data_IF_764807994876
#
_entry.id   IF_764807994876
#
_cell.length_a   1.000
_cell.length_b   1.000
_cell.length_c   1.000
_cell.angle_alpha   90.00
_cell.angle_beta   90.00
_cell.angle_gamma   90.00
#
_symmetry.space_group_name_H-M   'P 1'
#
loop_
_entity.id
_entity.type
_entity.pdbx_description
1 polymer ?
#
# COMPACT_ATOMS: atom_id res chain seq x y z
N UNK A 1 -6.36 4.22 14.33
CA UNK A 1 -7.45 4.08 15.13
C UNK A 1 -7.96 5.74 15.43
N UNK A 2 -9.16 5.85 16.25
CA UNK A 2 -9.75 7.39 15.92
C UNK A 2 -9.74 7.33 17.98
N UNK A 3 -10.28 8.97 17.63
CA UNK A 3 -10.40 9.21 19.35
C UNK A 3 -11.20 7.89 19.99
N UNK A 4 -10.35 6.90 20.46
CA UNK A 4 -10.42 6.17 22.00
C UNK A 4 -9.44 5.17 21.22
N UNK A 5 -9.35 4.15 22.18
CA UNK A 5 -8.85 2.89 21.88
C UNK A 5 -9.39 1.62 21.10
N UNK A 6 -10.10 2.28 20.00
CA UNK A 6 -11.12 1.41 18.77
C UNK A 6 -10.47 1.64 17.46
N UNK A 7 -10.66 0.80 16.61
CA UNK A 7 -10.10 0.55 15.37
C UNK A 7 -11.03 0.95 14.32
N UNK A 8 -10.33 1.69 13.14
CA UNK A 8 -11.90 1.81 11.82
C UNK A 8 -11.03 1.09 10.97
N UNK A 9 -11.73 0.15 9.99
CA UNK A 9 -11.55 -0.84 9.38
C UNK A 9 -12.29 -0.10 7.67
N UNK A 10 -11.03 0.18 6.94
CA UNK A 10 -11.33 0.76 5.96
C UNK A 10 -11.46 -0.53 4.70
N UNK A 11 -12.60 -0.88 3.90
CA UNK A 11 -12.58 -1.36 3.00
C UNK A 11 -12.11 -1.33 1.76
N UNK A 12 -11.00 -1.63 1.04
CA UNK A 12 -10.63 -1.19 -0.32
C UNK A 12 -11.12 -2.06 -0.78
N UNK A 13 -11.77 -2.03 -2.12
CA UNK A 13 -12.44 -2.93 -3.13
C UNK A 13 -11.40 -2.86 -4.76
N UNK A 14 -10.71 -3.49 -4.68
CA UNK A 14 -10.44 -3.43 -5.97
C UNK A 14 -11.23 -4.39 -7.19
N UNK A 15 -11.86 -3.67 -8.47
CA UNK A 15 -12.59 -4.41 -9.33
C UNK A 15 -11.03 -5.71 -9.67
N UNK A 16 -11.78 -6.81 -10.96
CA UNK A 16 -10.88 -7.67 -11.52
C UNK A 16 -10.27 -6.83 -12.62
N UNK A 17 -8.79 -6.88 -12.37
CA UNK A 17 -8.14 -6.22 -13.75
C UNK A 17 -6.59 -6.34 -13.71
N UNK A 18 -5.97 -5.95 -14.65
CA UNK A 18 -4.45 -5.55 -14.59
C UNK A 18 -3.96 -4.56 -14.02
N UNK A 19 -3.67 -4.71 -12.68
CA UNK A 19 -2.79 -3.34 -12.21
C UNK A 19 -1.40 -3.60 -12.16
N UNK A 20 -1.00 -2.24 -12.36
CA UNK A 20 0.75 -1.84 -11.90
C UNK A 20 0.53 -1.66 -10.04
N UNK A 21 1.35 -1.49 -9.31
CA UNK A 21 1.78 -1.00 -8.57
C UNK A 21 1.31 0.45 -7.93
N UNK A 22 1.53 1.13 -9.27
CA UNK A 22 1.38 2.82 -9.01
C UNK A 22 -0.51 2.79 -9.34
N UNK A 23 -1.13 2.10 -10.04
CA UNK A 23 -2.83 1.90 -9.85
C UNK A 23 -3.23 1.40 -8.83
N UNK A 24 -2.50 0.14 -8.02
CA UNK A 24 -3.02 0.08 -6.37
C UNK A 24 -2.74 0.78 -5.75
N UNK A 25 -1.68 1.43 -5.64
CA UNK A 25 -1.27 2.45 -4.76
C UNK A 25 -2.22 3.84 -4.98
N UNK A 26 -2.51 4.20 -6.06
CA UNK A 26 -3.58 4.91 -6.48
C UNK A 26 -4.62 4.89 -5.89
N UNK A 27 -5.91 3.52 -6.06
CA UNK A 27 -6.59 3.33 -6.00
C UNK A 27 -7.17 3.03 -4.24
N UNK A 28 -5.72 2.86 -3.52
CA UNK A 28 -5.61 2.50 -1.81
C UNK A 28 -5.99 4.29 -1.47
N UNK A 29 -5.14 5.19 -2.49
CA UNK A 29 -5.36 6.91 -1.83
C UNK A 29 -6.57 7.24 -2.29
N UNK A 30 -7.15 6.71 -3.10
CA UNK A 30 -8.31 7.43 -3.35
C UNK A 30 -9.09 6.96 -2.46
N UNK A 31 -9.40 5.72 -2.15
CA UNK A 31 -10.10 4.89 -1.04
C UNK A 31 -9.67 5.78 0.57
N UNK A 32 -8.74 6.17 0.68
CA UNK A 32 -8.39 6.75 2.13
C UNK A 32 -8.86 8.47 2.25
N UNK A 33 -8.68 8.88 0.65
CA UNK A 33 -9.55 10.19 0.79
C UNK A 33 -11.27 9.85 0.85
N UNK A 34 -11.98 9.38 0.30
CA UNK A 34 -13.06 9.05 0.38
C UNK A 34 -13.10 8.57 1.76
N UNK A 35 -12.84 7.93 2.73
CA UNK A 35 -12.57 7.75 3.93
C UNK A 35 -12.20 8.91 5.12
N UNK A 36 -11.98 9.76 4.75
CA UNK A 36 -11.05 10.92 5.28
C UNK A 36 -9.98 10.39 6.00
N UNK A 37 -9.20 9.55 5.92
CA UNK A 37 -8.16 8.93 6.56
C UNK A 37 -6.75 9.68 6.11
N UNK A 38 -6.41 10.36 5.86
CA UNK A 38 -5.33 11.55 5.24
C UNK A 38 -5.28 13.07 6.05
N UNK A 39 -3.76 13.44 5.96
CA UNK A 39 -3.82 15.01 6.62
C UNK A 39 -3.71 15.77 5.01
N UNK A 40 -3.34 17.32 5.58
CA UNK A 40 -3.09 18.35 4.59
C UNK A 40 -1.70 18.82 4.97
N UNK A 41 -0.91 18.99 4.14
CA UNK A 41 0.26 19.52 4.80
C UNK A 41 0.38 21.12 4.60
N UNK A 42 1.12 21.84 4.96
CA UNK A 42 1.47 23.43 5.16
C UNK A 42 0.87 23.92 3.85
N UNK A 43 1.56 23.01 2.28
CA UNK A 43 1.91 23.05 1.26
C UNK A 43 0.48 22.80 0.54
N UNK A 44 -0.46 22.29 0.68
CA UNK A 44 -1.95 21.76 0.38
C UNK A 44 -2.14 20.53 -0.20
N UNK A 45 -0.65 19.48 0.04
CA UNK A 45 -0.89 18.42 -0.39
C UNK A 45 -1.73 17.54 1.06
N UNK A 46 -2.02 16.16 0.16
CA UNK A 46 -2.12 15.17 1.05
C UNK A 46 -1.28 13.98 1.51
N UNK A 47 -0.99 13.98 2.64
CA UNK A 47 -0.15 12.71 3.33
C UNK A 47 -1.09 11.94 3.55
N UNK A 48 -0.61 10.81 2.97
CA UNK A 48 -1.05 9.14 3.74
C UNK A 48 0.17 8.50 4.80
N UNK A 49 -0.91 7.87 5.27
CA UNK A 49 0.83 7.14 6.00
C UNK A 49 0.66 5.41 6.09
N UNK A 50 0.15 5.13 4.71
CA UNK A 50 0.17 3.71 4.00
C UNK A 50 1.19 4.55 2.57
N UNK A 51 1.84 3.89 2.47
CA UNK A 51 2.43 3.88 0.95
C UNK A 51 3.00 2.27 0.75
N UNK A 52 2.25 2.58 -1.10
CA UNK A 52 2.60 0.98 -1.55
C UNK A 52 3.75 0.92 -2.77
N UNK A 53 5.22 0.79 -2.72
CA UNK A 53 6.25 1.05 -3.47
C UNK A 53 6.58 -0.47 -4.18
N UNK A 54 7.56 -0.39 -5.05
CA UNK A 54 7.89 -1.49 -6.06
C UNK A 54 9.23 -0.86 -5.17
N UNK A 55 10.15 -1.99 -5.00
CA UNK A 55 11.44 -2.50 -5.09
C UNK A 55 12.23 -3.05 -6.17
N UNK A 56 12.71 -2.25 -7.06
CA UNK A 56 13.33 -2.89 -8.76
C UNK A 56 14.81 -3.36 -7.63
N UNK A 57 15.48 -3.52 -6.80
CA UNK A 57 16.50 -4.02 -5.93
C UNK A 57 16.74 -5.37 -5.46
N UNK A 58 15.11 -5.54 -4.73
CA UNK A 58 14.90 -6.78 -4.60
C UNK A 58 13.64 -7.59 -5.20
N UNK A 59 13.29 -6.58 -6.63
CA UNK A 59 12.28 -7.16 -7.56
C UNK A 59 10.99 -7.73 -6.56
N UNK A 60 10.19 -7.40 -5.43
CA UNK A 60 9.53 -7.04 -4.38
C UNK A 60 8.80 -5.94 -4.18
N UNK A 61 7.38 -6.06 -3.35
CA UNK A 61 7.15 -4.71 -3.22
C UNK A 61 7.07 -4.76 -1.34
N UNK A 62 7.34 -2.99 -1.71
CA UNK A 62 7.82 -2.43 -0.35
C UNK A 62 6.52 -1.68 0.31
N UNK A 63 6.02 -1.68 1.60
CA UNK A 63 5.19 -1.39 2.05
C UNK A 63 5.36 -0.90 3.25
N UNK A 64 5.18 1.04 2.79
CA UNK A 64 5.98 2.22 4.42
C UNK A 64 4.57 2.34 4.90
N UNK A 65 4.48 2.20 6.11
CA UNK A 65 3.38 2.11 7.14
C UNK A 65 4.10 3.38 8.18
N UNK A 66 3.51 4.58 8.47
CA UNK A 66 3.82 5.56 9.02
C UNK A 66 2.87 5.93 9.88
N UNK A 67 3.20 5.95 11.16
CA UNK A 67 2.55 6.40 12.51
C UNK A 67 2.14 7.60 12.11
N UNK A 68 0.76 7.61 12.48
CA UNK A 68 -0.42 8.67 12.36
C UNK A 68 -0.20 9.30 13.89
N UNK A 69 0.02 10.85 13.51
CA UNK A 69 0.45 11.62 15.04
C UNK A 69 -1.01 11.75 15.88
N UNK A 70 -0.77 12.36 16.92
CA UNK A 70 -1.77 12.38 17.86
C UNK A 70 -2.19 13.58 17.75
N UNK A 71 -1.42 14.78 17.34
CA UNK A 71 -2.18 16.19 17.62
C UNK A 71 -1.98 16.25 15.74
N UNK A 72 -2.60 17.68 15.18
CA UNK A 72 -2.07 18.11 14.32
C UNK A 72 -0.70 18.88 14.24
N UNK A 73 0.72 18.36 12.99
CA UNK A 73 1.48 18.93 13.14
C UNK A 73 1.53 20.25 12.60
N UNK A 74 2.36 21.54 12.99
CA UNK A 74 2.47 22.19 12.86
C UNK A 74 1.83 23.17 11.27
N UNK A 75 1.37 23.80 10.90
CA UNK A 75 0.51 24.19 9.46
C UNK A 75 0.06 23.56 8.83
N UNK A 76 -0.58 22.30 9.32
CA UNK A 76 -1.14 21.01 8.72
C UNK A 76 -2.35 20.97 8.87
N UNK A 77 -3.26 21.10 8.40
CA UNK A 77 -5.14 20.82 7.92
C UNK A 77 -5.87 19.84 7.95
N UNK A 78 -6.66 19.04 8.39
CA UNK A 78 -7.70 17.98 8.79
C UNK A 78 -8.16 18.33 7.57
N UNK A 79 -8.68 16.88 7.31
CA UNK A 79 -9.55 16.88 5.83
C UNK A 79 -11.15 17.11 6.53
N UNK A 80 -11.77 17.86 5.66
CA UNK A 80 -13.49 18.63 5.99
C UNK A 80 -13.94 17.41 6.18
N UNK A 81 -14.29 16.50 5.99
CA UNK A 81 -15.16 15.22 6.40
C UNK A 81 -14.42 14.06 6.58
N UNK A 82 -15.18 12.74 7.04
CA UNK A 82 -14.43 11.61 7.13
C UNK A 82 -13.14 11.17 9.00
N UNK A 83 -12.88 10.39 8.88
CA UNK A 83 -12.35 9.49 10.15
C UNK A 83 -11.26 10.71 10.45
N UNK A 84 -10.48 11.08 10.13
CA UNK A 84 -9.43 12.05 11.19
C UNK A 84 -10.21 13.91 11.01
N UNK A 85 -11.16 13.52 9.95
CA UNK A 85 -11.97 15.24 10.13
C UNK A 85 -12.10 15.33 11.86
N UNK A 86 -12.71 16.80 12.16
CA UNK A 86 -12.84 17.26 13.47
C UNK A 86 -14.61 16.41 13.72
N UNK A 87 -15.25 16.38 12.68
CA UNK A 87 -17.12 15.89 12.87
C UNK A 87 -16.56 14.47 12.47
N UNK A 88 -15.47 13.79 12.07
CA UNK A 88 -15.35 12.26 12.26
C UNK A 88 -14.92 11.52 13.59
N UNK A 89 -14.00 10.66 13.17
CA UNK A 89 -13.71 9.83 14.47
C UNK A 89 -12.32 10.86 15.52
N UNK A 90 -11.40 11.71 14.13
CA UNK A 90 -10.12 12.42 14.47
C UNK A 90 -9.27 11.67 14.95
N UNK A 91 -7.93 12.39 14.77
CA UNK A 91 -6.61 11.52 15.72
C UNK A 91 -6.41 10.50 16.84
N UNK A 92 -5.65 9.92 16.29
CA UNK A 92 -5.20 9.01 17.88
C UNK A 92 -5.23 9.80 19.30
N UNK A 93 -5.65 9.10 20.14
CA UNK A 93 -5.31 10.00 21.46
C UNK A 93 -4.23 9.14 22.39
N UNK A 94 -3.61 10.01 22.92
CA UNK A 94 -2.07 9.44 23.81
C UNK A 94 -1.39 8.52 23.13
N UNK A 95 -1.53 8.26 22.22
CA UNK A 95 0.13 6.95 21.29
C UNK A 95 -0.41 7.09 20.04
N UNK A 96 0.87 7.56 18.80
CA UNK A 96 0.48 7.60 17.93
C UNK A 96 0.82 5.85 17.32
N UNK A 97 -0.40 5.70 16.41
CA UNK A 97 0.01 3.90 15.67
C UNK A 97 0.08 4.09 14.54
N UNK A 98 0.67 3.33 14.05
CA UNK A 98 1.06 2.57 12.48
C UNK A 98 0.03 1.83 12.32
N UNK A 99 -0.88 2.23 10.96
CA UNK A 99 -2.25 1.64 10.57
C UNK A 99 -1.89 0.21 10.02
N UNK A 100 -2.21 -0.81 10.41
CA UNK A 100 -2.60 -2.09 9.48
C UNK A 100 -3.57 -2.74 8.58
N UNK A 101 -2.25 -3.37 8.00
CA UNK A 101 -3.10 -3.76 6.47
C UNK A 101 -3.15 -5.14 6.68
N UNK A 102 -5.13 -5.16 6.67
CA UNK A 102 -4.99 -6.80 6.01
C UNK A 102 -5.30 -7.01 5.08
N UNK A 103 -4.84 -8.47 4.50
CA UNK A 103 -5.20 -8.55 2.75
C UNK A 103 -6.45 -9.52 3.34
N UNK A 104 -7.07 -9.91 2.88
CA UNK A 104 -8.08 -11.22 2.74
C UNK A 104 -8.57 -11.72 1.89
N UNK A 105 -8.07 -11.23 0.93
CA UNK A 105 -7.97 -12.12 -0.71
C UNK A 105 -6.31 -12.49 -1.13
N UNK A 106 -6.40 -14.11 -0.92
CA UNK A 106 -5.16 -14.54 -1.31
C UNK A 106 -4.91 -14.25 -2.90
N UNK A 107 -5.21 -13.97 -3.84
CA UNK A 107 -5.12 -13.99 -4.85
C UNK A 107 -4.56 -12.27 -5.20
N UNK A 108 -4.84 -11.14 -4.50
CA UNK A 108 -4.62 -9.95 -4.06
C UNK A 108 -3.58 -9.99 -3.48
N UNK A 109 -3.41 -11.07 -2.41
CA UNK A 109 -1.81 -11.17 -2.02
C UNK A 109 -0.56 -11.89 -2.62
N UNK A 110 -0.96 -12.49 -3.73
CA UNK A 110 0.11 -13.35 -4.71
C UNK A 110 0.48 -11.69 -5.68
N UNK A 111 -0.61 -10.72 -6.04
CA UNK A 111 -0.08 -9.57 -6.85
C UNK A 111 0.69 -8.62 -6.11
N UNK A 112 0.54 -8.49 -4.80
CA UNK A 112 1.33 -7.58 -4.13
C UNK A 112 2.92 -8.44 -3.09
N UNK A 113 2.91 -9.78 -3.58
CA UNK A 113 3.76 -10.54 -2.96
C UNK A 113 3.77 -10.72 -1.61
N UNK A 114 2.40 -10.54 -0.65
CA UNK A 114 2.22 -11.01 0.63
C UNK A 114 0.92 -12.05 1.16
N UNK A 115 1.30 -13.29 1.80
CA UNK A 115 0.02 -13.68 2.42
C UNK A 115 -0.75 -12.96 2.58
N UNK A 116 -2.30 -14.36 2.79
CA UNK A 116 -3.22 -13.88 3.48
C UNK A 116 -3.13 -13.38 5.04
N UNK A 117 -3.06 -12.54 5.55
CA UNK A 117 -2.90 -12.04 7.17
C UNK A 117 -3.18 -10.18 7.49
N UNK A 118 -2.48 -9.95 8.56
CA UNK A 118 -2.74 -8.50 9.06
C UNK A 118 -1.19 -8.04 9.06
N UNK A 119 -0.72 -7.04 8.40
CA UNK A 119 0.65 -6.58 8.59
C UNK A 119 0.76 -4.99 9.00
N UNK A 120 1.21 -4.52 10.22
CA UNK A 120 2.61 -5.39 11.15
C UNK A 120 0.99 -6.48 11.93
N UNK A 121 1.56 -7.77 12.23
CA UNK A 121 0.98 -8.82 12.86
C UNK A 121 0.50 -8.27 14.51
N UNK A 122 1.54 -7.26 14.80
CA UNK A 122 1.36 -6.46 16.34
C UNK A 122 1.19 -5.42 15.79
N UNK A 123 0.48 -4.25 17.22
CA UNK A 123 0.50 -2.66 17.10
C UNK A 123 1.53 -2.10 17.55
N UNK A 124 2.22 -1.28 16.70
CA UNK A 124 3.65 -0.63 16.39
C UNK A 124 2.95 0.95 16.35
N UNK A 125 4.71 1.54 17.11
CA UNK A 125 4.27 3.16 17.50
C UNK A 125 5.76 3.67 16.79
N UNK A 126 6.12 3.48 15.32
CA UNK A 126 6.81 3.63 14.53
C UNK A 126 7.01 3.26 13.48
N UNK A 127 7.61 4.38 12.42
CA UNK A 127 7.38 3.78 10.92
C UNK A 127 7.74 2.03 10.59
N UNK A 128 7.11 1.68 10.01
CA UNK A 128 7.34 -0.01 9.49
C UNK A 128 7.64 -0.17 8.09
N UNK A 129 8.87 -0.76 7.36
CA UNK A 129 9.11 -1.15 6.18
C UNK A 129 8.84 -2.51 6.18
N UNK A 130 7.96 -3.19 5.05
CA UNK A 130 8.06 -4.47 5.47
C UNK A 130 7.95 -4.95 4.15
N UNK A 131 8.90 -5.38 3.34
CA UNK A 131 9.38 -6.35 2.57
C UNK A 131 8.57 -7.30 2.16
N UNK A 132 8.47 -7.54 0.53
CA UNK A 132 7.14 -8.50 0.34
C UNK A 132 8.18 -10.34 0.48
N UNK A 133 7.87 -11.17 1.23
CA UNK A 133 8.43 -12.18 1.39
C UNK A 133 8.47 -13.15 0.26
N UNK A 134 7.87 -13.10 -0.48
CA UNK A 134 7.56 -13.98 -1.96
C UNK A 134 7.99 -12.66 -3.06
N UNK A 135 8.68 -12.99 -3.95
CA UNK A 135 8.88 -12.47 -5.40
C UNK A 135 7.81 -12.18 -6.05
N UNK A 136 7.19 -11.20 -5.98
CA UNK A 136 5.68 -11.11 -6.87
C UNK A 136 5.53 -11.64 -8.04
N UNK A 137 4.72 -12.14 -8.43
CA UNK A 137 4.14 -12.83 -9.57
C UNK A 137 3.04 -11.79 -10.42
N UNK A 138 3.80 -10.50 -10.65
CA UNK A 138 2.85 -9.84 -11.81
C UNK A 138 2.63 -10.38 -13.13
N UNK A 139 2.94 -11.46 -13.48
CA UNK A 139 2.59 -12.04 -14.48
C UNK A 139 2.69 -13.51 -14.16
N UNK A 140 1.84 -14.56 -14.40
CA UNK A 140 1.47 -15.52 -14.78
C UNK A 140 1.83 -16.17 -16.15
N UNK A 141 1.95 -15.37 -17.07
CA UNK A 141 2.47 -15.77 -18.70
C UNK A 141 3.36 -14.72 -19.12
N UNK A 142 4.62 -15.29 -18.85
CA UNK A 142 6.19 -14.88 -19.38
C UNK A 142 6.11 -15.45 -20.90
N UNK A 143 5.23 -16.22 -21.34
CA UNK A 143 5.38 -17.17 -23.27
C UNK A 143 6.87 -16.18 -24.00
N UNK A 144 7.93 -16.23 -23.54
CA UNK A 144 8.79 -15.77 -24.51
C UNK A 144 8.73 -16.87 -25.55
N UNK A 145 8.47 -16.68 -26.47
CA UNK A 145 8.34 -17.23 -27.68
C UNK A 145 10.28 -16.93 -28.26
N UNK A 146 10.99 -17.72 -27.77
CA UNK A 146 12.48 -18.14 -28.27
C UNK A 146 12.29 -18.60 -29.67
N UNK A 147 12.22 -17.89 -30.90
CA UNK A 147 12.28 -18.49 -31.95
C UNK A 147 13.44 -18.14 -32.81
N UNK A 148 14.22 -19.36 -32.46
CA UNK A 148 16.31 -19.04 -33.05
C UNK A 148 15.74 -19.87 -34.20
N UNK A 149 16.39 -19.40 -35.42
CA UNK A 149 16.28 -20.15 -36.78
C UNK A 149 18.10 -20.60 -36.40
N UNK A 150 18.45 -21.39 -36.85
CA UNK A 150 19.52 -22.35 -37.08
C UNK A 150 19.49 -22.32 -38.55
N UNK A 151 20.61 -21.26 -38.86
CA UNK A 151 21.39 -21.02 -40.12
C UNK A 151 22.56 -21.98 -39.87
N UNK A 152 22.35 -23.37 -40.56
CA UNK A 152 23.55 -24.21 -40.79
C UNK A 152 23.97 -23.85 -41.72
N UNK A 153 25.00 -22.84 -41.26
CA UNK A 153 26.19 -22.63 -42.52
C UNK A 153 27.27 -24.01 -42.80
N UNK A 154 26.44 -24.67 -43.91
CA UNK A 154 27.80 -25.93 -44.26
C UNK A 154 28.57 -24.95 -45.02
N UNK A 155 29.68 -25.56 -44.19
CA UNK A 155 31.10 -24.95 -45.50
C UNK A 155 31.52 -26.39 -46.00
N UNK A 156 31.17 -26.37 -47.31
CA UNK A 156 31.44 -27.36 -47.69
C UNK A 156 33.52 -26.99 -48.13
N UNK A 157 33.87 -27.76 -47.97
CA UNK A 157 35.19 -28.44 -48.97
C UNK A 157 36.29 -27.29 -48.48
#
# INVERSE_FOLDING_TARGET
MPTGNSYSTIQIVLKDGYYSYANINSAVQATLISSGAYLINADGDNVFYFNLSENATYYSCQIDLSPVPTSLPSGWTRPPTGLYSTSGTGLPLGFSFVPKLTIDNSEFGKIIGFEAGTYPTQSLYTLQSILSPIPPQINPVSSYQLRCSLERRLVSS
#
